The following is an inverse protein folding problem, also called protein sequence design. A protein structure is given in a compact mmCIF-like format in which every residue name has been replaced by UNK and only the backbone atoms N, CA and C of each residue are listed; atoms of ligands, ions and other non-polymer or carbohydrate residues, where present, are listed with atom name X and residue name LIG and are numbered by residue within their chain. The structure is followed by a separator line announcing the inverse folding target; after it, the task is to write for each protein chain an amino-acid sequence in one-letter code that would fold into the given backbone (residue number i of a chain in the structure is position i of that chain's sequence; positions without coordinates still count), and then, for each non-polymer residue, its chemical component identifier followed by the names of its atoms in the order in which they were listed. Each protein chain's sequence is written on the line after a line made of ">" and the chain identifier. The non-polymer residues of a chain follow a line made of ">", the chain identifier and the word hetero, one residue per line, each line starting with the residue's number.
data_IF_100147553754
#
_entry.id   IF_100147553754
#
_cell.length_a   1.000
_cell.length_b   1.000
_cell.length_c   1.000
_cell.angle_alpha   90.00
_cell.angle_beta   90.00
_cell.angle_gamma   90.00
#
_symmetry.space_group_name_H-M   'P 1'
#
loop_
_entity.id
_entity.type
_entity.pdbx_description
1 polymer ?
#
# COMPACT_ATOMS: atom_id res chain seq x y z
N UNK A 1 -16.62 34.77 2.65
CA UNK A 1 -16.40 33.21 3.19
C UNK A 1 -17.19 32.32 2.97
N UNK A 2 -17.20 31.05 2.72
CA UNK A 2 -18.63 30.21 2.40
C UNK A 2 -19.74 30.11 3.47
N UNK A 3 -20.56 30.03 3.03
CA UNK A 3 -22.25 30.31 3.65
C UNK A 3 -22.35 29.51 4.79
N UNK A 4 -22.88 28.76 5.83
CA UNK A 4 -22.88 28.01 6.60
C UNK A 4 -23.59 26.68 6.43
N UNK A 5 -22.54 25.53 6.16
CA UNK A 5 -23.35 24.74 6.22
C UNK A 5 -23.41 23.76 4.63
N UNK A 6 -22.68 24.54 3.52
CA UNK A 6 -22.59 24.15 2.26
C UNK A 6 -21.34 23.68 1.45
N UNK A 7 -20.17 23.49 2.62
CA UNK A 7 -19.23 23.42 1.76
C UNK A 7 -18.42 23.75 1.18
N UNK A 8 -16.89 23.97 0.14
CA UNK A 8 -16.54 24.58 -0.35
C UNK A 8 -17.45 25.78 -1.53
N UNK A 9 -16.78 26.82 -1.93
CA UNK A 9 -17.21 27.67 -2.79
C UNK A 9 -16.64 27.01 -4.23
N UNK A 10 -15.66 26.41 -4.26
CA UNK A 10 -15.49 25.69 -5.39
C UNK A 10 -14.58 24.77 -5.30
N UNK A 11 -14.90 23.71 -5.96
CA UNK A 11 -14.17 21.82 -5.51
C UNK A 11 -13.31 21.69 -6.83
N UNK A 12 -12.40 21.66 -7.05
CA UNK A 12 -11.42 20.95 -7.75
C UNK A 12 -10.95 19.32 -7.75
N UNK A 13 -11.24 18.86 -8.54
CA UNK A 13 -10.85 16.93 -8.41
C UNK A 13 -9.85 16.89 -9.50
N UNK A 14 -8.63 16.25 -8.94
CA UNK A 14 -7.25 16.04 -9.72
C UNK A 14 -7.35 14.58 -9.77
N UNK A 15 -7.49 13.69 -10.59
CA UNK A 15 -7.43 12.56 -10.74
C UNK A 15 -5.83 11.89 -11.61
N UNK A 16 -5.23 11.73 -10.90
CA UNK A 16 -4.00 11.17 -11.14
C UNK A 16 -4.02 9.50 -11.08
N UNK A 17 -3.26 9.15 -12.58
CA UNK A 17 -3.47 7.64 -12.05
C UNK A 17 -1.82 7.18 -11.65
N UNK A 18 -0.76 7.72 -11.10
CA UNK A 18 0.36 7.55 -10.54
C UNK A 18 0.80 6.16 -10.60
N UNK A 19 0.54 5.48 -11.42
CA UNK A 19 1.08 4.18 -11.68
C UNK A 19 0.07 3.05 -11.23
N UNK A 20 -1.20 3.65 -11.28
CA UNK A 20 -1.82 2.46 -10.98
C UNK A 20 -2.40 1.34 -11.89
N UNK A 21 -2.91 2.22 -13.54
CA UNK A 21 -3.04 1.62 -14.87
C UNK A 21 -2.08 0.27 -15.14
N UNK A 22 -0.68 0.46 -14.26
CA UNK A 22 0.64 -0.49 -14.54
C UNK A 22 -0.25 -1.61 -13.39
N UNK A 23 -0.15 -1.31 -12.25
CA UNK A 23 -0.44 -1.99 -11.41
C UNK A 23 -1.24 -2.69 -11.68
N UNK A 24 -2.62 -2.17 -12.38
CA UNK A 24 -3.84 -3.14 -12.77
C UNK A 24 -3.87 -4.07 -13.98
N UNK A 25 -2.74 -3.68 -14.84
CA UNK A 25 -2.43 -4.78 -15.44
C UNK A 25 -1.96 -6.27 -15.02
N UNK A 26 -0.92 -6.23 -13.67
CA UNK A 26 -0.35 -7.05 -13.44
C UNK A 26 -1.49 -8.62 -12.69
N UNK A 27 -1.88 -9.40 -13.25
CA UNK A 27 -2.91 -10.27 -12.70
C UNK A 27 -2.92 -10.62 -11.31
N UNK A 28 -1.80 -10.79 -10.65
CA UNK A 28 -1.16 -11.17 -9.69
C UNK A 28 -1.45 -9.68 -8.73
N UNK A 29 -0.01 -9.15 -9.17
CA UNK A 29 -0.45 -7.77 -8.35
C UNK A 29 -1.19 -6.55 -7.73
N UNK A 30 -2.38 -6.67 -8.86
CA UNK A 30 -3.56 -5.54 -8.73
C UNK A 30 -4.46 -6.22 -7.88
N UNK A 31 -4.31 -7.10 -7.15
CA UNK A 31 -4.81 -7.53 -5.86
C UNK A 31 -4.48 -6.36 -4.74
N UNK A 32 -3.14 -5.44 -4.75
CA UNK A 32 -2.85 -4.81 -3.98
C UNK A 32 -3.64 -3.32 -4.03
N UNK A 33 -4.00 -2.88 -5.20
CA UNK A 33 -4.91 -2.05 -5.49
C UNK A 33 -6.52 -1.73 -5.13
N UNK A 34 -6.91 -3.00 -4.31
CA UNK A 34 -7.58 -3.26 -3.00
C UNK A 34 -7.99 -2.62 -2.10
N UNK A 35 -6.38 -2.36 -1.76
CA UNK A 35 -6.50 -1.76 -0.37
C UNK A 35 -7.27 -0.74 -0.18
N UNK A 36 -7.58 -0.46 1.20
CA UNK A 36 -8.67 0.68 1.84
C UNK A 36 -7.64 1.46 2.84
N UNK A 37 -6.24 0.83 3.00
CA UNK A 37 -5.60 1.84 4.15
C UNK A 37 -6.22 1.67 5.56
N UNK A 38 -6.70 0.82 5.71
CA UNK A 38 -7.29 0.16 6.95
C UNK A 38 -6.30 -0.12 8.48
N UNK A 39 -4.92 -0.48 7.89
CA UNK A 39 -4.01 -0.52 8.70
C UNK A 39 -3.72 -1.79 9.58
N UNK A 40 -4.51 -2.78 9.37
CA UNK A 40 -4.88 -4.12 9.75
C UNK A 40 -3.76 -5.18 9.38
N UNK A 41 -3.19 -5.44 8.28
CA UNK A 41 -2.54 -6.22 7.39
C UNK A 41 -0.68 -5.17 8.54
N UNK A 42 -0.58 -4.49 8.60
CA UNK A 42 0.52 -3.64 9.14
C UNK A 42 0.53 -3.24 10.69
N UNK A 43 -0.67 -3.91 11.70
CA UNK A 43 -0.11 -4.04 13.46
C UNK A 43 0.07 -4.97 13.72
N UNK A 44 -0.63 -6.21 12.62
CA UNK A 44 0.12 -7.88 12.89
C UNK A 44 1.30 -8.15 12.46
N UNK A 45 1.74 -7.25 11.87
CA UNK A 45 3.21 -7.05 10.81
C UNK A 45 4.40 -7.54 12.32
N UNK A 46 5.20 -8.47 12.03
CA UNK A 46 6.63 -8.71 12.97
C UNK A 46 7.35 -7.89 12.64
N UNK A 47 7.34 -7.70 11.42
CA UNK A 47 8.60 -6.94 10.51
C UNK A 47 8.80 -5.64 10.79
N UNK A 48 7.12 -5.33 10.43
CA UNK A 48 6.81 -3.47 10.46
C UNK A 48 6.94 -3.31 12.07
N UNK A 49 6.42 -3.95 13.24
CA UNK A 49 6.45 -4.16 14.97
C UNK A 49 8.23 -3.71 15.01
N UNK A 50 8.92 -4.04 14.46
CA UNK A 50 10.68 -4.00 14.67
C UNK A 50 11.15 -2.83 14.10
N UNK A 51 10.88 -2.83 12.71
CA UNK A 51 11.49 -1.70 11.73
C UNK A 51 10.81 -0.33 11.45
N UNK A 52 9.55 -0.24 12.03
CA UNK A 52 8.89 0.88 11.61
C UNK A 52 8.38 1.47 10.37
N UNK A 53 7.84 2.77 10.27
CA UNK A 53 7.30 2.98 8.98
C UNK A 53 8.45 3.62 7.85
N UNK A 54 8.98 4.07 8.88
CA UNK A 54 10.25 5.00 7.77
C UNK A 54 11.42 4.01 6.69
N UNK A 55 11.55 2.63 7.63
CA UNK A 55 12.43 1.93 7.06
C UNK A 55 11.65 1.31 5.02
N UNK A 56 10.61 2.25 5.37
CA UNK A 56 9.58 1.25 4.08
C UNK A 56 9.94 2.66 2.99
N UNK A 57 10.52 3.99 3.25
CA UNK A 57 10.79 5.08 2.60
C UNK A 57 9.59 5.41 1.98
N UNK A 58 7.85 5.17 2.32
CA UNK A 58 7.00 5.57 1.44
C UNK A 58 6.02 5.92 2.37
N UNK A 59 4.71 6.71 2.31
CA UNK A 59 3.64 6.82 2.47
C UNK A 59 2.76 5.50 2.82
N UNK A 60 3.32 4.56 1.85
CA UNK A 60 2.70 2.63 1.93
C UNK A 60 3.29 1.95 2.66
N UNK A 61 3.87 2.06 4.38
CA UNK A 61 4.52 0.99 4.89
C UNK A 61 4.13 -0.07 5.08
N UNK A 62 4.81 -1.22 5.82
CA UNK A 62 4.14 -2.21 6.36
C UNK A 62 3.83 -3.45 4.76
N UNK A 63 3.20 -4.40 5.09
CA UNK A 63 3.07 -6.00 4.60
C UNK A 63 2.48 -5.23 2.96
N UNK A 64 1.51 -4.02 2.74
CA UNK A 64 0.95 -3.38 1.86
C UNK A 64 2.27 -2.53 0.80
N UNK A 65 2.66 -2.03 1.50
CA UNK A 65 4.29 -1.21 1.06
C UNK A 65 5.15 -2.06 0.46
N UNK A 66 5.52 -3.20 0.97
CA UNK A 66 6.16 -4.50 0.44
C UNK A 66 5.85 -4.82 -1.48
N UNK A 67 4.61 -4.44 -1.22
CA UNK A 67 4.06 -4.97 -2.45
C UNK A 67 3.71 -3.74 -3.26
N UNK A 68 3.23 -2.94 -2.90
CA UNK A 68 2.28 -1.57 -3.80
C UNK A 68 3.67 -0.35 -4.34
N UNK A 69 4.83 -0.28 -3.58
CA UNK A 69 5.86 0.64 -3.71
C UNK A 69 6.78 0.11 -4.86
N UNK A 70 7.28 -0.91 -4.83
CA UNK A 70 7.97 -1.74 -6.14
C UNK A 70 7.16 -1.63 -7.50
N UNK A 71 5.87 -2.00 -7.31
CA UNK A 71 5.06 -1.65 -8.27
C UNK A 71 4.49 0.00 -9.03
N UNK A 72 4.73 0.63 -8.26
CA UNK A 72 4.12 2.31 -8.61
C UNK A 72 5.42 2.43 -8.85
N UNK A 73 6.67 2.59 -7.95
CA UNK A 73 7.92 3.45 -7.78
C UNK A 73 8.62 2.55 -9.19
N UNK A 74 8.93 1.50 -9.16
CA UNK A 74 9.96 0.66 -9.93
C UNK A 74 10.74 0.15 -8.70
N UNK A 75 11.54 -0.04 -9.38
CA UNK A 75 12.97 -0.96 -8.51
C UNK A 75 14.26 -0.62 -8.92
N UNK A 76 14.03 0.68 -9.35
CA UNK A 76 15.47 1.45 -9.42
C UNK A 76 16.50 1.62 -7.98
N UNK A 77 15.57 2.51 -7.11
CA UNK A 77 15.88 2.90 -5.68
C UNK A 77 16.47 1.38 -4.48
N UNK A 78 17.34 1.47 -3.89
CA UNK A 78 17.70 0.41 -3.18
C UNK A 78 17.18 0.25 -1.84
N UNK A 79 15.81 0.66 -1.42
CA UNK A 79 14.77 0.77 -0.63
C UNK A 79 14.20 0.19 -1.63
N UNK A 80 13.19 0.37 -2.80
CA UNK A 80 12.43 -0.51 -3.35
C UNK A 80 12.93 -1.64 -3.50
N UNK A 81 13.95 -1.93 -3.68
CA UNK A 81 14.65 -3.22 -4.04
C UNK A 81 14.35 -4.50 -2.81
N UNK A 82 14.86 -3.92 -1.75
CA UNK A 82 14.71 -4.30 -0.54
C UNK A 82 13.29 -4.42 0.04
N UNK A 83 12.48 -4.21 -0.33
CA UNK A 83 11.16 -4.05 0.30
C UNK A 83 10.44 -5.57 -0.01
N UNK A 84 10.00 -5.90 -1.30
CA UNK A 84 9.76 -7.39 -1.24
C UNK A 84 10.29 -8.14 0.14
N UNK A 85 11.78 -7.88 -0.04
CA UNK A 85 12.22 -9.11 1.20
C UNK A 85 11.83 -8.29 2.64
N UNK A 86 11.02 -7.11 3.03
CA UNK A 86 10.49 -7.25 4.49
C UNK A 86 9.65 -7.63 4.41
N UNK A 87 9.99 -9.06 4.37
CA UNK A 87 8.33 -10.26 5.11
C UNK A 87 9.27 -11.22 6.04
N UNK A 88 8.17 -12.03 6.79
CA UNK A 88 8.61 -13.41 7.49
C UNK A 88 7.58 -14.27 6.53
N UNK A 89 7.03 -13.96 5.62
CA UNK A 89 5.84 -14.86 4.67
C UNK A 89 5.04 -15.47 5.96
N UNK A 90 4.78 -14.82 7.00
CA UNK A 90 4.20 -15.90 8.21
C UNK A 90 2.62 -15.72 7.80
N UNK A 91 1.90 -15.22 6.94
CA UNK A 91 0.80 -15.17 6.73
C UNK A 91 -0.35 -14.34 7.47
N UNK A 92 0.15 -13.60 8.44
CA UNK A 92 -0.52 -13.37 9.43
C UNK A 92 -1.66 -11.98 9.08
N UNK A 93 -1.17 -11.09 7.97
CA UNK A 93 -1.57 -10.23 7.02
C UNK A 93 -2.92 -10.72 6.10
N UNK A 94 -2.50 -11.93 6.00
CA UNK A 94 -3.83 -12.46 5.20
C UNK A 94 -4.92 -12.79 5.88
N UNK A 95 -4.80 -13.16 6.80
CA UNK A 95 -5.98 -13.60 8.19
C UNK A 95 -6.55 -12.40 8.73
N UNK A 96 -6.10 -11.42 8.31
CA UNK A 96 -6.76 -10.00 9.47
C UNK A 96 -7.25 -8.89 8.15
N UNK A 97 -6.79 -9.45 6.68
CA UNK A 97 -7.24 -8.10 5.93
C UNK A 97 -8.93 -8.16 5.47
N UNK A 98 -9.78 -6.82 5.75
CA UNK A 98 -11.19 -7.59 5.22
C UNK A 98 -11.79 -7.08 4.22
N UNK A 99 -10.52 -7.00 3.00
CA UNK A 99 -10.71 -6.95 1.91
C UNK A 99 -9.84 -8.17 0.81
N UNK A 100 -9.96 -9.14 1.88
CA UNK A 100 -9.31 -10.62 1.19
C UNK A 100 -8.05 -10.20 0.41
N UNK A 101 -7.03 -9.49 0.79
CA UNK A 101 -5.69 -9.22 -0.18
C UNK A 101 -4.68 -10.59 -0.06
N UNK A 102 -4.74 -11.63 -1.13
CA UNK A 102 -3.52 -12.81 -0.14
C UNK A 102 -2.02 -11.75 -0.27
N UNK A 103 -1.68 -10.94 0.89
CA UNK A 103 -0.41 -9.96 0.63
C UNK A 103 0.92 -11.10 0.85
N UNK A 104 1.03 -12.23 1.55
CA UNK A 104 1.33 -13.25 1.66
C UNK A 104 2.02 -14.03 0.56
N UNK A 105 1.08 -14.14 -0.82
CA UNK A 105 0.93 -14.93 -1.55
C UNK A 105 1.59 -13.93 -2.90
N UNK A 106 2.01 -12.74 -3.17
CA UNK A 106 2.18 -11.65 -4.02
C UNK A 106 3.25 -11.67 -3.76
N UNK A 107 4.25 -11.44 -2.70
CA UNK A 107 5.13 -11.60 -2.14
C UNK A 107 6.34 -12.18 -2.80
#
# INVERSE_FOLDING_TARGET
>A
GAREGDGPRDVHIILLDNGRTKVLSDPIGRAALRCIRCSACLNICPVYEKVGGHAYGSVYPGPIGAILNPQIRGLESVVDRSLPFASTLCGACNEVCPVKIPISNIL
#
